data_IF_590235716135
#
_entry.id   IF_590235716135
#
_cell.length_a   1.000
_cell.length_b   1.000
_cell.length_c   1.000
_cell.angle_alpha   90.00
_cell.angle_beta   90.00
_cell.angle_gamma   90.00
#
_symmetry.space_group_name_H-M   'P 1'
#
loop_
_entity.id
_entity.type
_entity.pdbx_description
1 polymer ?
#
# COMPACT_ATOMS: atom_id res chain seq x y z
N UNK A 1 6.81 -6.14 24.90
CA UNK A 1 5.44 -6.71 25.14
C UNK A 1 4.41 -5.87 25.47
N UNK A 2 3.46 -5.57 25.08
CA UNK A 2 2.43 -4.02 25.53
C UNK A 2 1.01 -5.47 26.20
N UNK A 3 1.17 -5.31 27.10
CA UNK A 3 -0.17 -5.87 28.43
C UNK A 3 -1.49 -5.24 27.98
N UNK A 4 -2.52 -5.84 28.64
CA UNK A 4 -4.23 -5.54 28.29
C UNK A 4 -4.53 -4.14 29.61
N UNK A 5 -3.51 -3.88 30.23
CA UNK A 5 -3.75 -3.29 31.19
C UNK A 5 -3.24 -1.67 30.95
N UNK A 6 -1.88 -1.91 29.86
CA UNK A 6 -1.24 -0.83 29.44
C UNK A 6 -2.45 -0.24 28.22
N UNK A 7 -2.88 -0.98 27.38
CA UNK A 7 -3.65 -0.73 26.33
C UNK A 7 -4.96 -0.04 27.04
N UNK A 8 -5.41 -0.03 28.03
CA UNK A 8 -6.18 0.50 28.74
C UNK A 8 -6.06 1.76 29.30
N UNK A 9 -4.80 1.84 29.70
CA UNK A 9 -4.63 2.93 30.98
C UNK A 9 -3.72 4.14 29.85
N UNK A 10 -3.50 3.51 28.34
CA UNK A 10 -2.86 4.39 27.44
C UNK A 10 -3.61 3.91 26.21
N UNK A 11 -4.67 4.67 25.54
CA UNK A 11 -5.59 4.17 24.11
C UNK A 11 -4.41 4.68 23.03
N UNK A 12 -3.14 5.40 23.06
CA UNK A 12 -2.48 5.82 22.10
C UNK A 12 -1.04 5.16 22.13
N UNK A 13 -1.32 3.84 22.69
CA UNK A 13 0.01 3.07 22.30
C UNK A 13 0.18 2.86 21.02
N UNK A 14 1.62 2.91 20.03
CA UNK A 14 1.26 2.51 18.35
C UNK A 14 1.42 0.75 18.67
N UNK A 15 0.12 1.29 17.61
CA UNK A 15 -0.54 -0.44 17.31
C UNK A 15 -0.45 -0.37 15.91
N UNK A 16 -0.20 -1.47 15.37
CA UNK A 16 -0.20 -1.94 13.98
C UNK A 16 -1.59 -1.96 13.33
N UNK A 17 -2.51 -1.66 12.46
CA UNK A 17 -4.03 -2.35 12.38
C UNK A 17 -3.94 -2.19 10.33
N UNK A 18 -4.82 -3.17 10.09
CA UNK A 18 -5.25 -3.61 9.23
C UNK A 18 -6.74 -4.09 8.55
N UNK A 19 -7.39 -2.88 7.92
CA UNK A 19 -8.60 -3.14 7.97
C UNK A 19 -9.04 -3.15 6.58
N UNK A 20 -9.70 -4.08 5.99
CA UNK A 20 -10.12 -3.93 4.23
C UNK A 20 -11.66 -5.10 3.98
N UNK A 21 -12.18 -4.15 3.47
CA UNK A 21 -13.31 -5.41 2.75
C UNK A 21 -13.13 -5.61 1.80
N UNK A 22 -13.58 -6.70 0.95
CA UNK A 22 -14.02 -7.01 -0.68
C UNK A 22 -14.95 -7.48 -0.69
N UNK A 23 -15.61 -6.77 -1.87
CA UNK A 23 -17.16 -7.47 -2.24
C UNK A 23 -17.25 -8.09 -3.77
N UNK A 24 -17.94 -8.69 -4.17
CA UNK A 24 -18.52 -9.14 -5.61
C UNK A 24 -19.86 -9.10 -5.70
N UNK A 25 -20.32 -8.54 -6.44
CA UNK A 25 -21.65 -8.16 -6.85
C UNK A 25 -22.16 -6.98 -5.70
N UNK A 26 -21.72 -6.15 -6.30
CA UNK A 26 -22.20 -4.00 -5.39
C UNK A 26 -23.31 -4.32 -6.11
N UNK A 27 -23.81 -3.48 -5.08
CA UNK A 27 -25.64 -2.57 -5.67
C UNK A 27 -26.56 -3.45 -6.56
N UNK A 28 -26.76 -5.03 -6.28
CA UNK A 28 -27.39 -5.97 -7.48
C UNK A 28 -26.31 -6.16 -8.54
N UNK A 29 -25.21 -5.16 -9.08
CA UNK A 29 -24.23 -5.83 -10.07
C UNK A 29 -23.18 -6.95 -9.89
N UNK A 30 -23.98 -8.34 -10.16
CA UNK A 30 -23.06 -9.11 -10.19
C UNK A 30 -21.40 -9.25 -10.97
N UNK A 31 -20.88 -8.32 -11.30
CA UNK A 31 -19.98 -8.54 -12.20
C UNK A 31 -19.36 -7.18 -11.53
N UNK A 32 -19.50 -6.49 -10.68
CA UNK A 32 -19.06 -5.57 -9.93
C UNK A 32 -18.33 -6.06 -8.76
N UNK A 33 -16.87 -5.82 -9.05
CA UNK A 33 -15.79 -5.99 -7.87
C UNK A 33 -15.33 -5.00 -7.27
N UNK A 34 -15.68 -4.83 -5.45
CA UNK A 34 -15.04 -3.55 -5.19
C UNK A 34 -14.44 -4.42 -3.56
N UNK A 35 -13.23 -3.40 -3.63
CA UNK A 35 -12.53 -3.23 -2.22
C UNK A 35 -11.76 -2.25 -1.87
N UNK A 36 -11.61 -1.77 -0.62
CA UNK A 36 -10.76 -0.73 0.20
C UNK A 36 -10.35 -1.67 1.10
N UNK A 37 -8.97 -1.34 1.34
CA UNK A 37 -8.19 -1.60 2.36
C UNK A 37 -7.62 -0.03 3.23
N UNK A 38 -6.96 -0.48 4.68
CA UNK A 38 -6.49 0.83 5.35
C UNK A 38 -5.14 0.01 5.81
N UNK A 39 -4.21 0.74 5.63
CA UNK A 39 -3.31 0.00 7.28
C UNK A 39 -2.80 1.16 7.41
N UNK A 40 -2.37 1.05 8.73
CA UNK A 40 -2.44 2.03 10.27
C UNK A 40 -0.85 2.05 10.68
N UNK A 41 0.45 1.80 10.44
CA UNK A 41 1.50 1.62 11.24
C UNK A 41 1.92 3.30 11.59
N UNK A 42 1.42 4.12 11.80
CA UNK A 42 1.75 5.21 12.16
C UNK A 42 2.22 5.09 13.96
N UNK A 43 3.58 5.61 14.34
CA UNK A 43 3.72 5.88 15.72
C UNK A 43 2.72 6.70 16.44
N UNK A 44 2.86 6.27 17.73
CA UNK A 44 1.67 7.44 18.28
C UNK A 44 2.49 8.14 19.47
N UNK A 45 1.35 9.28 20.09
CA UNK A 45 2.09 9.88 21.08
C UNK A 45 2.88 9.44 22.14
N UNK A 46 2.02 8.07 22.61
CA UNK A 46 2.51 7.84 24.10
C UNK A 46 3.89 6.99 23.86
N UNK A 47 4.12 6.69 22.38
CA UNK A 47 5.29 5.91 21.97
C UNK A 47 6.76 7.00 22.26
N UNK A 48 6.32 8.19 21.85
CA UNK A 48 7.22 9.42 21.78
C UNK A 48 8.17 9.87 22.96
N UNK A 49 6.91 9.93 24.00
CA UNK A 49 6.89 10.29 25.28
C UNK A 49 7.83 10.09 26.54
N UNK A 50 8.11 8.51 25.69
CA UNK A 50 8.98 7.41 26.59
C UNK A 50 10.39 7.54 25.80
N UNK A 51 10.50 8.04 25.03
CA UNK A 51 12.31 7.64 24.12
C UNK A 51 12.28 6.37 23.70
N UNK A 52 11.36 5.03 23.89
CA UNK A 52 11.77 3.88 24.03
C UNK A 52 10.89 3.18 23.16
N UNK A 53 9.60 3.66 22.36
CA UNK A 53 9.56 2.05 20.94
C UNK A 53 10.13 2.47 20.31
N UNK A 54 10.94 1.57 19.40
CA UNK A 54 11.13 1.47 18.56
C UNK A 54 9.95 1.23 17.60
N UNK A 55 9.98 2.13 16.25
CA UNK A 55 8.68 1.98 15.43
C UNK A 55 8.40 0.77 15.22
N UNK A 56 7.33 -0.14 14.66
CA UNK A 56 7.07 -1.12 14.01
C UNK A 56 8.06 -1.71 12.70
N UNK A 57 8.94 -2.70 13.07
CA UNK A 57 9.86 -3.10 12.17
C UNK A 57 11.15 -2.27 12.23
N UNK A 58 11.62 -1.58 13.31
CA UNK A 58 12.97 -0.96 13.98
C UNK A 58 13.61 -2.21 13.89
N UNK A 59 14.95 -1.97 13.59
CA UNK A 59 16.03 -3.30 13.18
C UNK A 59 16.81 -3.32 14.34
N UNK A 60 17.09 -1.90 15.15
CA UNK A 60 17.86 -1.79 16.27
C UNK A 60 17.38 -2.78 17.67
N UNK A 61 16.18 -2.59 17.87
CA UNK A 61 15.67 -3.02 19.13
C UNK A 61 15.30 -4.54 18.64
N UNK A 62 14.41 -4.84 17.17
CA UNK A 62 13.72 -5.96 17.07
C UNK A 62 14.82 -6.69 15.57
N UNK A 63 15.74 -7.34 15.66
CA UNK A 63 16.29 -8.16 14.54
C UNK A 63 15.30 -9.18 13.90
N UNK A 64 13.85 -9.15 14.34
CA UNK A 64 12.79 -9.90 13.92
C UNK A 64 12.59 -9.07 12.98
N UNK A 65 12.06 -9.34 11.26
CA UNK A 65 11.60 -8.95 10.15
C UNK A 65 12.35 -8.74 9.30
N UNK A 66 13.51 -8.85 9.00
CA UNK A 66 14.59 -9.00 8.07
C UNK A 66 15.49 -10.35 7.60
N UNK A 67 15.22 -11.04 6.66
CA UNK A 67 16.04 -12.04 6.34
C UNK A 67 17.06 -11.85 5.60
N UNK A 68 18.33 -11.71 5.17
CA UNK A 68 19.30 -11.42 4.37
C UNK A 68 19.25 -9.86 3.53
N UNK A 69 18.94 -8.87 4.71
CA UNK A 69 18.79 -7.55 4.87
C UNK A 69 17.55 -7.23 4.31
N UNK A 70 16.52 -8.55 3.53
CA UNK A 70 15.25 -8.03 2.95
C UNK A 70 14.32 -8.48 4.16
N UNK A 71 13.63 -6.97 4.00
CA UNK A 71 12.17 -7.00 5.27
C UNK A 71 11.21 -8.08 4.52
N UNK A 72 10.58 -8.72 5.32
CA UNK A 72 9.26 -9.78 5.40
C UNK A 72 8.34 -8.65 6.75
N UNK A 73 8.03 -7.40 5.79
CA UNK A 73 6.60 -6.52 6.91
C UNK A 73 5.92 -6.14 5.39
N UNK A 74 5.30 -4.87 6.20
CA UNK A 74 4.34 -4.10 5.31
C UNK A 74 5.33 -3.60 4.11
N UNK A 75 4.76 -3.34 3.17
CA UNK A 75 5.46 -2.92 1.89
C UNK A 75 6.18 -1.33 2.24
N UNK A 76 5.11 -0.33 2.89
CA UNK A 76 5.20 0.67 3.44
C UNK A 76 6.15 1.11 4.77
N UNK A 77 6.60 0.21 5.18
CA UNK A 77 7.72 0.57 6.59
C UNK A 77 6.95 0.73 7.68
N UNK A 78 8.29 1.61 8.53
CA UNK A 78 7.75 1.83 9.90
C UNK A 78 6.97 3.23 9.78
N UNK A 79 5.84 3.77 10.93
CA UNK A 79 5.64 4.95 10.61
C UNK A 79 5.13 5.67 9.66
N UNK A 80 4.08 4.67 8.99
CA UNK A 80 3.87 4.74 7.82
C UNK A 80 1.79 4.31 7.59
N UNK A 81 1.44 4.89 6.65
CA UNK A 81 0.23 4.01 6.36
C UNK A 81 -0.08 3.93 5.45
N UNK A 82 -0.80 3.18 4.67
CA UNK A 82 -1.47 2.68 3.10
C UNK A 82 -2.89 2.50 3.07
N UNK A 83 -3.78 3.65 2.00
CA UNK A 83 -5.09 3.46 1.52
C UNK A 83 -4.99 2.87 0.27
N UNK A 84 -5.45 1.65 0.11
CA UNK A 84 -5.74 0.94 -1.33
C UNK A 84 -7.25 0.95 -1.26
N UNK A 85 -7.50 1.29 -2.94
CA UNK A 85 -9.27 1.19 -3.03
C UNK A 85 -8.58 1.26 -4.16
N UNK A 86 -10.15 -0.30 -5.02
CA UNK A 86 -10.43 -0.66 -6.70
C UNK A 86 -11.91 -0.49 -6.60
N UNK A 87 -12.15 -0.75 -7.80
CA UNK A 87 -13.81 -0.58 -8.46
C UNK A 87 -13.46 -1.09 -9.57
N UNK A 88 -13.70 -2.31 -10.14
CA UNK A 88 -13.23 -3.43 -11.34
C UNK A 88 -15.00 -3.74 -11.68
N UNK A 89 -14.52 -3.97 -12.72
CA UNK A 89 -15.51 -5.19 -13.40
C UNK A 89 -15.25 -6.39 -14.15
N UNK A 90 -15.92 -7.52 -13.74
CA UNK A 90 -15.17 -8.81 -13.97
C UNK A 90 -16.60 -9.26 -14.25
N UNK A 91 -16.47 -9.74 -15.28
CA UNK A 91 -17.57 -10.62 -16.83
C UNK A 91 -16.90 -11.92 -17.23
N UNK A 92 -17.08 -12.31 -18.31
CA UNK A 92 -16.61 -13.83 -18.34
C UNK A 92 -15.46 -13.81 -19.33
N UNK A 93 -15.87 -13.43 -20.23
CA UNK A 93 -14.51 -12.61 -21.29
C UNK A 93 -13.57 -11.72 -20.67
N UNK A 94 -14.18 -10.46 -20.14
CA UNK A 94 -13.18 -9.34 -19.81
C UNK A 94 -13.54 -8.80 -18.00
N UNK A 95 -12.28 -8.79 -17.46
CA UNK A 95 -11.92 -8.18 -16.42
C UNK A 95 -11.11 -7.22 -16.66
N UNK A 96 -11.97 -5.43 -16.07
CA UNK A 96 -11.33 -4.45 -16.15
C UNK A 96 -11.14 -4.32 -14.13
N UNK A 97 -10.03 -3.73 -13.75
CA UNK A 97 -9.78 -3.07 -12.46
C UNK A 97 -8.87 -2.12 -12.84
N UNK A 98 -9.21 -0.80 -12.32
CA UNK A 98 -8.62 0.18 -12.21
C UNK A 98 -8.65 0.14 -10.61
N UNK A 99 -7.22 0.58 -9.98
CA UNK A 99 -7.32 0.92 -9.02
C UNK A 99 -6.38 1.81 -8.14
N UNK A 100 -6.63 2.40 -7.14
CA UNK A 100 -5.94 3.24 -6.72
C UNK A 100 -5.39 2.93 -5.24
N UNK A 101 -3.80 3.63 -5.03
CA UNK A 101 -2.56 3.45 -3.96
C UNK A 101 -2.45 4.69 -3.46
N UNK A 102 -2.46 5.02 -1.97
CA UNK A 102 -2.15 6.15 -1.76
C UNK A 102 -1.35 6.01 -0.08
N UNK A 103 0.40 6.16 0.05
CA UNK A 103 1.01 5.80 0.90
C UNK A 103 1.91 6.98 1.41
N UNK A 104 1.76 7.17 2.83
CA UNK A 104 2.47 8.03 3.29
C UNK A 104 3.93 7.31 4.28
N UNK A 105 5.08 7.77 4.42
CA UNK A 105 6.20 7.12 5.16
C UNK A 105 6.43 8.31 5.85
N UNK A 106 7.00 8.07 7.02
CA UNK A 106 7.83 9.12 7.80
C UNK A 106 6.51 10.15 8.84
N UNK A 107 5.62 9.72 8.62
CA UNK A 107 4.32 10.34 9.13
C UNK A 107 4.86 11.40 10.49
N UNK A 108 5.36 10.35 11.82
CA UNK A 108 5.96 11.48 12.50
C UNK A 108 7.20 12.33 12.88
N UNK A 109 8.46 10.88 12.34
CA UNK A 109 9.39 11.65 12.32
C UNK A 109 9.97 12.61 10.92
N UNK A 110 9.53 12.74 10.00
CA UNK A 110 9.79 13.44 8.90
C UNK A 110 8.98 14.68 8.19
N UNK A 111 8.69 15.86 8.39
CA UNK A 111 7.92 16.57 7.86
C UNK A 111 8.30 17.66 6.50
N UNK A 112 8.24 17.41 5.67
CA UNK A 112 7.14 16.75 5.13
C UNK A 112 6.74 15.14 5.34
N UNK A 113 6.09 14.40 5.55
CA UNK A 113 6.07 12.80 4.90
C UNK A 113 6.65 12.76 3.65
N UNK A 114 7.31 11.42 3.42
CA UNK A 114 7.16 10.81 1.73
C UNK A 114 5.67 10.58 1.45
N UNK A 115 5.65 10.81 -0.05
CA UNK A 115 4.07 10.34 0.20
C UNK A 115 4.30 9.67 -1.98
N UNK A 116 3.65 8.98 -1.38
CA UNK A 116 3.25 8.10 -3.16
C UNK A 116 2.01 7.34 -3.36
N UNK A 117 2.03 7.44 -4.78
CA UNK A 117 0.58 7.47 -5.21
C UNK A 117 0.63 6.73 -6.63
N UNK A 118 -0.01 5.87 -6.45
CA UNK A 118 -0.38 4.38 -7.50
C UNK A 118 -1.54 4.69 -8.34
N UNK A 119 -1.88 5.10 -9.35
CA UNK A 119 -3.32 4.38 -10.51
C UNK A 119 -2.73 3.08 -10.70
N UNK A 120 -3.54 2.18 -10.89
CA UNK A 120 -3.18 1.07 -11.56
C UNK A 120 -4.31 1.03 -12.40
N UNK A 121 -4.06 0.43 -13.81
CA UNK A 121 -5.41 -0.51 -14.03
C UNK A 121 -5.06 -1.63 -14.93
N UNK A 122 -5.63 -3.13 -14.41
CA UNK A 122 -5.59 -4.17 -15.01
C UNK A 122 -6.81 -4.57 -15.85
N UNK A 123 -6.44 -4.88 -17.55
CA UNK A 123 -7.32 -5.25 -18.06
C UNK A 123 -6.82 -6.78 -19.14
N UNK A 124 -7.86 -7.53 -18.57
CA UNK A 124 -8.03 -9.12 -18.72
C UNK A 124 -9.06 -9.41 -19.58
N UNK A 125 -8.61 -9.91 -21.12
CA UNK A 125 -9.35 -10.31 -22.17
C UNK A 125 -8.64 -12.23 -22.10
N UNK A 126 -10.31 -12.52 -22.04
CA UNK A 126 -10.11 -14.16 -21.90
C UNK A 126 -10.86 -14.66 -23.36
N UNK A 127 -10.20 -15.15 -24.06
CA UNK A 127 -10.65 -15.86 -25.48
C UNK A 127 -10.33 -17.42 -25.94
N UNK A 128 -11.25 -18.18 -25.70
CA UNK A 128 -11.15 -19.51 -25.91
C UNK A 128 -9.77 -20.21 -24.49
N UNK A 129 -8.93 -20.13 -24.97
CA UNK A 129 -7.79 -20.91 -24.42
C UNK A 129 -6.50 -19.71 -24.19
N UNK A 130 -7.11 -18.66 -24.91
CA UNK A 130 -6.27 -17.63 -24.62
C UNK A 130 -6.21 -16.37 -23.46
N UNK A 131 -5.52 -16.06 -23.11
CA UNK A 131 -5.30 -14.87 -22.06
C UNK A 131 -4.46 -13.95 -22.04
N UNK A 132 -5.37 -12.48 -22.54
CA UNK A 132 -4.83 -11.68 -22.87
C UNK A 132 -4.85 -10.54 -21.51
N UNK A 133 -3.68 -9.99 -20.71
CA UNK A 133 -3.30 -8.81 -19.64
C UNK A 133 -2.57 -7.69 -20.17
N UNK A 134 -3.22 -6.95 -19.92
CA UNK A 134 -2.63 -5.53 -20.10
C UNK A 134 -2.47 -4.94 -18.54
N UNK A 135 -1.17 -4.57 -18.16
CA UNK A 135 -1.26 -4.11 -16.55
C UNK A 135 -0.54 -2.63 -17.03
N UNK A 136 -0.97 -1.42 -16.79
CA UNK A 136 -0.70 -0.13 -16.45
C UNK A 136 -0.47 0.15 -14.88
N UNK A 137 0.18 0.89 -14.47
CA UNK A 137 1.05 1.41 -13.75
C UNK A 137 1.20 2.82 -13.81
N UNK A 138 0.59 3.84 -12.83
CA UNK A 138 1.62 5.06 -12.91
C UNK A 138 1.64 5.46 -11.71
N UNK A 139 2.75 5.97 -11.42
CA UNK A 139 3.31 6.13 -9.91
C UNK A 139 4.05 7.61 -9.46
N UNK A 140 3.62 8.00 -8.68
CA UNK A 140 4.15 9.24 -8.82
C UNK A 140 4.31 9.79 -7.10
N UNK A 141 5.67 10.38 -6.54
CA UNK A 141 6.21 10.13 -5.37
C UNK A 141 6.80 11.81 -5.03
N UNK A 142 6.88 12.06 -3.85
CA UNK A 142 7.12 13.32 -3.32
C UNK A 142 7.57 12.83 -2.22
N UNK A 143 8.74 14.19 -2.09
CA UNK A 143 9.53 14.09 -0.40
C UNK A 143 10.76 12.67 -0.41
N UNK A 144 10.54 12.33 -1.35
CA UNK A 144 11.59 11.00 -2.17
C UNK A 144 13.02 11.05 -0.88
N UNK A 145 13.06 10.24 0.27
CA UNK A 145 14.21 10.58 0.71
C UNK A 145 14.25 11.50 2.19
N UNK A 146 12.97 11.87 2.48
CA UNK A 146 12.70 12.56 3.70
C UNK A 146 13.20 13.80 4.00
N UNK A 147 13.13 15.26 2.75
CA UNK A 147 13.60 16.32 2.51
C UNK A 147 12.85 17.07 3.40
N UNK A 148 13.51 16.94 4.93
CA UNK A 148 12.73 18.04 6.11
C UNK A 148 13.15 18.98 5.63
N UNK A 149 11.82 19.74 5.73
CA UNK A 149 11.41 21.27 5.59
C UNK A 149 10.58 21.64 7.09
N UNK A 150 10.92 22.87 7.58
CA UNK A 150 10.33 23.89 8.69
C UNK A 150 8.88 24.31 7.94
N UNK A 151 8.98 24.42 6.62
CA UNK A 151 8.05 24.95 5.78
C UNK A 151 6.72 24.72 5.91
N UNK A 152 5.61 25.39 5.65
CA UNK A 152 4.27 24.72 5.28
C UNK A 152 4.12 24.24 3.73
N UNK A 153 4.62 23.24 3.96
CA UNK A 153 4.40 22.17 2.48
C UNK A 153 2.88 22.07 1.91
N UNK A 154 2.08 22.41 2.54
CA UNK A 154 0.49 22.55 2.07
C UNK A 154 0.30 23.48 1.31
N UNK A 155 1.28 24.24 1.01
CA UNK A 155 0.99 25.91 0.90
C UNK A 155 1.89 26.34 -0.68
N UNK A 156 2.88 25.03 -0.43
CA UNK A 156 4.22 25.18 -1.35
C UNK A 156 4.30 24.07 -2.01
N UNK A 157 4.68 24.66 -3.45
CA UNK A 157 5.29 23.32 -4.43
C UNK A 157 5.94 22.18 -3.92
N UNK A 158 6.23 21.28 -4.03
CA UNK A 158 6.85 20.03 -3.58
C UNK A 158 8.69 20.54 -4.19
N UNK A 159 9.68 20.27 -3.46
CA UNK A 159 11.11 20.35 -3.88
C UNK A 159 11.11 19.34 -5.11
N UNK A 160 11.79 19.61 -6.35
CA UNK A 160 11.53 19.25 -8.02
C UNK A 160 12.56 18.12 -8.06
N UNK A 161 13.50 17.93 -6.93
CA UNK A 161 14.39 16.93 -7.06
C UNK A 161 14.54 15.92 -5.95
N UNK A 162 13.20 15.94 -5.30
CA UNK A 162 12.60 14.79 -4.65
C UNK A 162 11.24 14.32 -4.98
N UNK A 163 11.08 14.78 -6.21
CA UNK A 163 9.60 14.34 -7.05
C UNK A 163 10.21 12.77 -7.94
N UNK A 164 9.50 12.36 -8.28
CA UNK A 164 9.65 11.01 -9.28
C UNK A 164 8.28 10.66 -9.82
N UNK A 165 8.01 10.34 -10.76
CA UNK A 165 7.08 9.33 -11.70
C UNK A 165 7.57 8.73 -12.75
N UNK A 166 7.04 7.47 -12.24
CA UNK A 166 7.43 6.07 -13.29
C UNK A 166 6.03 5.48 -13.72
N UNK A 167 6.23 5.16 -15.45
CA UNK A 167 5.10 4.56 -16.12
C UNK A 167 5.62 3.32 -16.26
N UNK A 168 4.68 2.68 -15.68
CA UNK A 168 4.93 1.09 -15.89
C UNK A 168 3.48 0.77 -17.08
N UNK A 169 4.01 -0.38 -18.12
CA UNK A 169 3.28 -1.18 -18.77
C UNK A 169 4.08 -2.06 -19.39
N UNK A 170 3.01 -3.33 -18.61
CA UNK A 170 3.10 -5.23 -18.87
C UNK A 170 2.38 -5.42 -19.95
N UNK A 171 2.69 -6.25 -20.77
CA UNK A 171 1.94 -6.65 -21.60
C UNK A 171 1.81 -8.83 -21.49
N UNK A 172 1.06 -9.27 -20.96
CA UNK A 172 1.07 -10.46 -20.62
C UNK A 172 -0.11 -11.48 -21.59
N UNK A 173 0.65 -12.47 -21.98
CA UNK A 173 0.10 -13.67 -23.10
C UNK A 173 0.25 -14.74 -22.49
N UNK A 174 -0.75 -15.54 -22.52
CA UNK A 174 -1.01 -16.91 -21.69
C UNK A 174 -2.28 -18.02 -22.76
N UNK A 175 -1.40 -18.86 -22.92
CA UNK A 175 -2.23 -19.80 -23.61
C UNK A 175 -2.08 -21.20 -22.55
N UNK A 176 -3.76 -21.54 -22.36
CA UNK A 176 -3.86 -22.67 -21.95
C UNK A 176 -4.03 -23.90 -22.33
N UNK A 177 -3.32 -25.25 -22.28
CA UNK A 177 -2.62 -26.23 -23.02
C UNK A 177 -3.76 -27.46 -21.96
N UNK A 178 -4.88 -28.02 -22.71
CA UNK A 178 -5.20 -29.60 -21.72
C UNK A 178 -4.79 -30.50 -22.70
N UNK A 179 -3.81 -31.44 -21.67
CA UNK A 179 -3.18 -32.57 -22.33
C UNK A 179 -4.30 -33.61 -21.73
N UNK A 180 -5.21 -34.43 -22.34
CA UNK A 180 -5.73 -35.87 -22.14
C UNK A 180 -4.76 -36.63 -22.15
N UNK A 181 -4.41 -37.26 -20.86
CA UNK A 181 -3.75 -38.75 -20.74
C UNK A 181 -4.53 -39.86 -21.08
N UNK A 182 -4.34 -40.30 -22.09
CA UNK A 182 -5.28 -41.64 -22.33
C UNK A 182 -4.32 -43.07 -21.79
#
# INVERSE_FOLDING_TARGET
LHNLYELRAHWDVSAAYLYGVRKKGLFGFKNIIFGVEYLDLIQRTFSDHRGTTASWFDEEIYKSNTYSGRRWSAHSGADSDDFYFFLGYQGRNWTILPAFNYERHGVVYHFPPEVKIELRLSVIYRYKNWIFDLYYENEYFENIGFVNSNDNVWLNNPIPSSIRRTNTIIFKLQKNLNFKIN
#
